data_IF_555851082207
#
_entry.id   IF_555851082207
#
_cell.length_a   1.000
_cell.length_b   1.000
_cell.length_c   1.000
_cell.angle_alpha   90.00
_cell.angle_beta   90.00
_cell.angle_gamma   90.00
#
_symmetry.space_group_name_H-M   'P 1'
#
loop_
_entity.id
_entity.type
_entity.pdbx_description
1 polymer ?
#
# COMPACT_ATOMS: atom_id res chain seq x y z
N UNK A 1 6.70 -16.06 -13.97
CA UNK A 1 6.70 -14.90 -14.93
C UNK A 1 5.39 -13.98 -14.14
N UNK A 2 4.74 -14.55 -13.60
CA UNK A 2 2.89 -13.90 -13.03
C UNK A 2 3.76 -12.91 -12.19
N UNK A 3 4.43 -13.32 -10.79
CA UNK A 3 4.78 -12.87 -10.03
C UNK A 3 5.37 -11.47 -10.15
N UNK A 4 6.10 -11.42 -11.50
CA UNK A 4 7.32 -10.01 -10.84
C UNK A 4 6.03 -8.71 -11.97
N UNK A 5 4.67 -9.34 -12.26
CA UNK A 5 3.63 -8.08 -12.59
C UNK A 5 3.49 -7.67 -11.51
N UNK A 6 2.72 -8.69 -10.52
CA UNK A 6 1.87 -8.08 -9.62
C UNK A 6 2.48 -7.87 -8.33
N UNK A 7 4.10 -8.04 -8.38
CA UNK A 7 5.29 -6.82 -6.94
C UNK A 7 4.87 -5.37 -7.09
N UNK A 8 4.80 -5.02 -6.09
CA UNK A 8 4.79 -3.67 -5.87
C UNK A 8 5.74 -3.60 -4.83
N UNK A 9 6.77 -2.26 -5.27
CA UNK A 9 7.77 -1.42 -4.79
C UNK A 9 7.51 -0.52 -3.53
N UNK A 10 8.22 -0.87 -2.59
CA UNK A 10 8.15 -0.01 -1.25
C UNK A 10 8.40 1.48 -1.58
N UNK A 11 9.72 1.85 -2.60
CA UNK A 11 9.81 2.79 -2.71
C UNK A 11 9.05 3.82 -3.62
N UNK A 12 8.25 3.56 -4.13
CA UNK A 12 7.13 4.18 -5.27
C UNK A 12 5.81 4.39 -4.02
N UNK A 13 5.66 3.09 -2.87
CA UNK A 13 4.50 3.57 -2.29
C UNK A 13 4.86 4.37 -1.06
N UNK A 14 6.13 4.33 -0.67
CA UNK A 14 6.62 5.80 0.07
C UNK A 14 6.38 6.55 -0.18
N UNK A 15 6.84 6.78 -1.84
CA UNK A 15 6.44 8.57 -2.40
C UNK A 15 4.74 8.80 -2.68
N UNK A 16 4.00 7.90 -3.10
CA UNK A 16 2.64 8.08 -2.73
C UNK A 16 2.65 8.66 -1.67
N UNK A 17 2.60 8.22 -0.55
CA UNK A 17 2.28 8.42 0.98
C UNK A 17 3.20 9.97 1.34
N UNK A 18 3.99 10.40 0.88
CA UNK A 18 4.88 11.79 1.25
C UNK A 18 3.65 12.77 0.39
N UNK A 19 3.59 12.60 -1.06
CA UNK A 19 2.92 13.08 -1.70
C UNK A 19 1.17 13.46 -2.26
N UNK A 20 0.56 12.29 -1.79
CA UNK A 20 -0.18 11.74 -1.93
C UNK A 20 -1.03 11.52 -0.57
N UNK A 21 -0.14 11.66 0.66
CA UNK A 21 -0.55 10.82 1.98
C UNK A 21 -1.75 11.54 2.77
N UNK A 22 -1.87 13.12 1.91
CA UNK A 22 -3.05 13.89 2.57
C UNK A 22 -4.25 13.35 1.90
N UNK A 23 -4.47 13.03 0.74
CA UNK A 23 -5.38 12.20 -0.52
C UNK A 23 -5.85 10.66 0.22
N UNK A 24 -4.59 10.02 0.58
CA UNK A 24 -4.76 8.48 1.12
C UNK A 24 -4.29 8.14 -0.22
N UNK A 25 -3.44 8.49 -1.44
CA UNK A 25 -3.32 7.61 -2.58
C UNK A 25 -2.39 6.54 -2.14
N UNK A 26 -1.53 6.41 -1.34
CA UNK A 26 -0.79 5.17 -1.18
C UNK A 26 -1.55 3.88 -0.65
N UNK A 27 -2.84 4.06 -0.24
CA UNK A 27 -3.89 3.36 0.34
C UNK A 27 -4.26 2.14 -0.91
N UNK A 28 -4.65 3.22 -1.74
CA UNK A 28 -5.34 2.59 -3.17
C UNK A 28 -3.96 1.61 -3.85
N UNK A 29 -2.85 2.19 -3.56
CA UNK A 29 -1.96 2.02 -4.27
C UNK A 29 -1.47 0.40 -3.48
N UNK A 30 -1.44 0.01 -2.74
CA UNK A 30 -1.78 -1.47 -1.43
C UNK A 30 -3.17 -2.03 -2.00
N UNK A 31 -3.86 -1.49 -2.58
CA UNK A 31 -5.57 -2.35 -2.73
C UNK A 31 -6.10 -2.28 -1.33
N UNK A 32 -6.12 -1.52 -1.04
CA UNK A 32 -6.68 -0.70 0.53
C UNK A 32 -7.94 0.46 0.45
N UNK A 33 -8.68 -0.05 -0.71
CA UNK A 33 -9.92 0.78 -1.11
C UNK A 33 -10.51 1.45 -0.31
N UNK A 34 -11.18 1.33 0.56
CA UNK A 34 -11.77 1.16 1.93
C UNK A 34 -11.10 2.09 3.00
N UNK A 35 -10.01 2.11 2.97
CA UNK A 35 -9.02 2.68 4.02
C UNK A 35 -8.57 4.54 2.81
N UNK A 36 -8.43 4.15 1.79
CA UNK A 36 -7.80 5.37 1.03
C UNK A 36 -9.07 6.02 0.84
N UNK A 37 -10.67 5.21 0.74
CA UNK A 37 -11.88 6.31 0.53
C UNK A 37 -11.67 7.22 2.09
N UNK A 38 -11.68 6.58 3.26
CA UNK A 38 -11.90 7.12 4.36
C UNK A 38 -10.51 8.34 4.70
N UNK A 39 -9.47 8.28 3.87
CA UNK A 39 -8.45 9.56 3.73
C UNK A 39 -8.72 10.84 2.68
N UNK A 40 -9.55 9.95 2.09
CA UNK A 40 -10.16 10.75 1.12
C UNK A 40 -11.09 11.87 1.93
N UNK A 41 -12.34 11.03 2.71
CA UNK A 41 -13.29 11.88 3.55
C UNK A 41 -12.44 13.06 4.47
N UNK A 42 -11.48 12.26 4.69
CA UNK A 42 -10.74 13.46 5.70
C UNK A 42 -9.58 13.91 5.15
N UNK A 43 -9.62 14.10 4.01
CA UNK A 43 -8.18 15.26 3.07
C UNK A 43 -8.35 16.29 3.16
N UNK A 44 -9.50 17.11 4.32
CA UNK A 44 -10.18 18.43 4.59
C UNK A 44 -9.00 18.75 5.57
N UNK A 45 -9.33 18.01 6.64
CA UNK A 45 -8.81 18.08 7.72
C UNK A 45 -7.13 18.41 8.47
N UNK A 46 -6.40 17.34 7.14
CA UNK A 46 -5.01 18.01 7.24
C UNK A 46 -4.14 16.75 8.18
N UNK A 47 -5.44 16.10 9.19
CA UNK A 47 -4.85 15.05 9.94
C UNK A 47 -4.39 13.84 8.65
N UNK A 48 -4.92 13.40 7.73
CA UNK A 48 -4.72 11.89 6.73
C UNK A 48 -3.26 12.20 6.41
N UNK A 49 -2.91 13.35 6.46
CA UNK A 49 -1.52 13.95 5.94
C UNK A 49 -0.38 13.52 6.94
N UNK A 50 -0.70 13.77 8.28
CA UNK A 50 0.23 13.61 9.07
C UNK A 50 0.48 12.12 9.70
N UNK A 51 -0.84 11.54 9.53
CA UNK A 51 -0.72 9.91 9.54
C UNK A 51 -0.08 9.21 8.62
N UNK A 52 -0.15 9.94 7.12
CA UNK A 52 0.50 9.45 6.26
C UNK A 52 2.42 9.64 6.31
N UNK A 53 3.31 10.67 7.20
CA UNK A 53 4.00 10.79 7.32
C UNK A 53 4.73 10.02 8.17
N UNK A 54 4.01 9.24 9.27
CA UNK A 54 4.04 8.39 10.24
C UNK A 54 3.95 6.59 9.47
N UNK A 55 3.08 6.75 8.78
CA UNK A 55 2.56 5.50 8.08
C UNK A 55 4.00 5.53 6.97
N UNK A 56 4.78 6.19 6.31
CA UNK A 56 5.79 6.42 5.53
C UNK A 56 6.90 5.25 5.88
N UNK A 57 7.43 5.54 7.22
CA UNK A 57 8.19 4.82 7.91
C UNK A 57 7.87 2.98 7.90
N UNK A 58 6.55 2.71 7.91
CA UNK A 58 6.14 1.53 8.67
C UNK A 58 6.00 0.99 6.76
N UNK A 59 5.75 1.36 5.58
CA UNK A 59 5.32 1.45 4.43
C UNK A 59 6.31 -0.08 3.88
N UNK A 60 7.10 0.18 3.93
CA UNK A 60 8.38 -1.07 3.58
C UNK A 60 8.05 -2.21 3.97
N UNK A 61 7.94 -1.74 5.31
CA UNK A 61 7.31 -3.42 5.73
C UNK A 61 5.66 -3.64 5.69
N UNK A 62 5.14 -3.09 4.95
CA UNK A 62 3.62 -3.36 4.64
C UNK A 62 3.72 -3.38 3.04
N UNK A 63 4.58 -3.40 2.23
CA UNK A 63 4.33 -3.51 0.82
C UNK A 63 5.28 -4.82 1.24
N UNK A 64 6.20 -5.17 2.05
CA UNK A 64 7.22 -6.41 1.92
C UNK A 64 5.94 -7.78 1.96
N UNK A 65 4.98 -6.98 3.26
CA UNK A 65 4.26 -8.18 3.47
C UNK A 65 2.56 -8.65 2.06
N UNK A 66 2.82 -7.23 1.84
CA UNK A 66 1.65 -7.49 0.88
C UNK A 66 2.10 -8.39 -0.42
N UNK A 67 3.55 -8.37 -0.65
CA UNK A 67 4.36 -9.07 -1.57
C UNK A 67 4.03 -10.13 -1.10
N UNK A 68 4.53 -10.72 -0.44
CA UNK A 68 5.09 -12.13 0.38
C UNK A 68 3.24 -12.56 0.48
N UNK A 69 1.92 -12.00 0.64
CA UNK A 69 0.57 -12.91 0.56
C UNK A 69 0.34 -12.80 -0.73
N UNK A 70 0.76 -12.20 -1.82
CA UNK A 70 0.57 -12.29 -2.98
C UNK A 70 1.38 -13.47 -3.68
N UNK A 71 2.71 -13.29 -3.21
CA UNK A 71 3.21 -14.36 -3.43
C UNK A 71 2.59 -16.11 -3.04
N UNK A 72 2.11 -15.91 -1.96
CA UNK A 72 1.74 -16.79 -1.40
C UNK A 72 0.22 -17.54 -1.99
N UNK A 73 -0.68 -16.78 -2.41
CA UNK A 73 -1.25 -16.68 -2.85
C UNK A 73 -1.27 -16.86 -4.63
N UNK A 74 -0.59 -17.25 -4.96
CA UNK A 74 0.37 -17.63 -6.60
C UNK A 74 0.36 -18.72 -6.44
N UNK A 75 1.07 -18.81 -5.64
CA UNK A 75 1.85 -20.59 -5.15
C UNK A 75 0.85 -21.30 -4.50
N UNK A 76 -0.37 -21.04 -4.07
CA UNK A 76 -1.27 -22.14 -3.55
C UNK A 76 -2.32 -22.23 -4.63
N UNK A 77 -2.31 -20.90 -5.50
CA UNK A 77 -3.12 -21.29 -7.27
C UNK A 77 -2.52 -22.27 -7.94
N UNK A 78 -0.89 -22.07 -7.55
CA UNK A 78 0.00 -23.74 -8.67
C UNK A 78 -0.24 -24.82 -7.84
N UNK A 79 -0.51 -25.04 -6.42
CA UNK A 79 -0.39 -26.13 -6.14
C UNK A 79 0.62 -26.64 -5.54
N UNK A 80 1.84 -25.55 -4.72
CA UNK A 80 2.85 -25.48 -4.84
C UNK A 80 3.66 -25.48 -3.24
N UNK A 81 2.36 -26.31 -2.76
CA UNK A 81 2.52 -26.89 -1.42
C UNK A 81 1.87 -27.99 -0.91
#
# INVERSE_FOLDING_TARGET
MQYNNTRKDPTTAVLLALFLGGIGGHKFYLGQTGLGVLYLLFCWTMIPGVIALFEAFSLPLQVSKFNQKKMQEIANMLGVY
#
